data_IF_364887585513
#
_entry.id   IF_364887585513
#
_cell.length_a   1.000
_cell.length_b   1.000
_cell.length_c   1.000
_cell.angle_alpha   90.00
_cell.angle_beta   90.00
_cell.angle_gamma   90.00
#
_symmetry.space_group_name_H-M   'P 1'
#
loop_
_entity.id
_entity.type
_entity.pdbx_description
1 polymer ?
#
# COMPACT_ATOMS: atom_id res chain seq x y z
N UNK A 1 20.10 -8.45 -23.83
CA UNK A 1 18.30 -8.11 -23.74
C UNK A 1 18.19 -9.02 -21.86
N UNK A 2 18.31 -8.22 -20.92
CA UNK A 2 18.54 -9.11 -19.17
C UNK A 2 16.77 -9.36 -19.43
N UNK A 3 16.92 -10.71 -18.90
CA UNK A 3 15.55 -11.55 -18.98
C UNK A 3 14.58 -10.77 -17.71
N UNK A 4 13.44 -10.10 -18.01
CA UNK A 4 12.47 -9.40 -17.63
C UNK A 4 11.48 -10.42 -17.02
N UNK A 5 11.29 -11.28 -17.73
CA UNK A 5 10.28 -12.45 -16.45
C UNK A 5 11.37 -13.03 -15.04
N UNK A 6 12.56 -12.37 -14.70
CA UNK A 6 12.93 -13.25 -13.31
C UNK A 6 12.73 -12.31 -12.46
N UNK A 7 12.17 -10.74 -12.33
CA UNK A 7 12.30 -9.60 -11.61
C UNK A 7 10.76 -10.14 -10.58
N UNK A 8 9.80 -10.62 -11.22
CA UNK A 8 8.64 -10.90 -10.41
C UNK A 8 8.35 -11.96 -9.88
N UNK A 9 9.77 -12.88 -9.72
CA UNK A 9 10.02 -13.82 -9.20
C UNK A 9 10.51 -13.77 -7.82
N UNK A 10 9.51 -13.96 -6.93
CA UNK A 10 10.75 -13.77 -5.25
C UNK A 10 12.10 -14.75 -4.89
N UNK A 11 12.75 -14.69 -3.96
CA UNK A 11 13.88 -15.54 -3.94
C UNK A 11 13.49 -16.37 -2.44
N UNK A 12 14.53 -16.93 -2.20
CA UNK A 12 14.02 -17.93 -1.99
C UNK A 12 14.54 -17.07 -0.15
N UNK A 13 13.24 -17.42 0.65
CA UNK A 13 13.47 -16.64 1.94
C UNK A 13 13.29 -14.83 1.94
N UNK A 14 12.79 -14.70 1.30
CA UNK A 14 12.96 -13.12 0.56
C UNK A 14 11.72 -12.82 1.29
N UNK A 15 11.56 -11.90 2.40
CA UNK A 15 10.27 -11.26 2.78
C UNK A 15 9.15 -10.35 1.91
N UNK A 16 8.20 -10.58 2.33
CA UNK A 16 7.25 -9.23 1.41
C UNK A 16 7.41 -8.17 0.97
N UNK A 17 7.96 -7.48 1.99
CA UNK A 17 8.54 -6.32 2.21
C UNK A 17 10.06 -5.79 1.61
N UNK A 18 11.30 -6.58 1.35
CA UNK A 18 11.95 -7.05 0.98
C UNK A 18 11.42 -6.75 -0.92
N UNK A 19 10.38 -7.91 -1.26
CA UNK A 19 10.35 -7.73 -2.72
C UNK A 19 9.54 -7.23 -3.18
N UNK A 20 9.14 -6.41 -2.19
CA UNK A 20 8.26 -5.05 -2.78
C UNK A 20 9.02 -3.86 -2.71
N UNK A 21 10.08 -3.79 -2.22
CA UNK A 21 11.35 -2.95 -2.61
C UNK A 21 11.98 -2.88 -3.72
N UNK A 22 12.44 -4.12 -3.71
CA UNK A 22 13.21 -4.69 -4.58
C UNK A 22 12.32 -4.77 -6.39
N UNK A 23 11.33 -5.16 -6.04
CA UNK A 23 10.10 -4.58 -7.50
C UNK A 23 10.16 -3.39 -8.05
N UNK A 24 9.61 -2.66 -6.75
CA UNK A 24 9.82 -0.70 -6.80
C UNK A 24 11.16 -0.24 -7.11
N UNK A 25 12.28 -0.51 -6.92
CA UNK A 25 13.21 -0.15 -7.62
C UNK A 25 13.66 0.01 -8.97
N UNK A 26 13.35 -1.75 -9.15
CA UNK A 26 13.40 -1.90 -10.70
C UNK A 26 12.64 -1.15 -11.58
N UNK A 27 11.48 -0.82 -10.92
CA UNK A 27 10.17 0.11 -11.65
C UNK A 27 10.83 1.55 -12.19
N UNK A 28 11.05 2.07 -10.71
CA UNK A 28 11.82 3.38 -10.52
C UNK A 28 12.76 3.28 -11.79
N UNK A 29 13.57 2.28 -11.91
CA UNK A 29 14.85 2.57 -12.58
C UNK A 29 14.22 2.35 -14.44
N UNK A 30 12.87 2.13 -14.44
CA UNK A 30 12.49 1.81 -15.90
C UNK A 30 11.76 2.96 -16.72
N UNK A 31 11.39 4.49 -15.29
CA UNK A 31 10.73 4.88 -15.94
C UNK A 31 11.27 6.42 -15.97
N UNK A 32 10.75 7.74 -16.49
CA UNK A 32 11.54 8.62 -16.68
C UNK A 32 11.60 9.84 -15.34
N UNK A 33 12.23 10.67 -15.27
CA UNK A 33 12.06 11.44 -14.19
C UNK A 33 11.17 12.54 -13.88
N UNK A 34 10.53 12.80 -15.08
CA UNK A 34 9.31 13.32 -15.12
C UNK A 34 8.14 12.63 -14.99
N UNK A 35 8.57 11.14 -15.24
CA UNK A 35 7.20 10.71 -15.04
C UNK A 35 7.17 10.30 -13.43
N UNK A 36 8.65 10.20 -13.00
CA UNK A 36 8.29 10.11 -10.99
C UNK A 36 7.50 11.12 -10.57
N UNK A 37 8.18 12.74 -11.04
CA UNK A 37 7.87 13.75 -10.55
C UNK A 37 6.32 14.32 -11.03
N UNK A 38 5.24 13.37 -12.03
CA UNK A 38 4.13 13.79 -12.23
C UNK A 38 3.47 12.64 -11.12
N UNK A 39 3.90 11.43 -10.45
CA UNK A 39 3.04 10.95 -9.77
C UNK A 39 3.62 11.15 -8.18
N UNK A 40 4.98 12.41 -8.33
CA UNK A 40 5.47 11.97 -6.66
C UNK A 40 5.69 10.69 -6.08
N UNK A 41 6.14 10.21 -6.81
CA UNK A 41 6.83 8.64 -6.50
C UNK A 41 8.14 8.72 -5.72
N UNK A 42 7.92 8.48 -4.74
CA UNK A 42 9.20 8.69 -3.81
C UNK A 42 8.58 6.60 -2.99
N UNK A 43 9.41 6.38 -3.32
CA UNK A 43 9.55 4.70 -2.64
C UNK A 43 9.98 5.17 -1.26
N UNK A 44 9.03 4.04 -0.48
CA UNK A 44 9.33 4.20 1.00
C UNK A 44 10.64 3.12 1.40
N UNK A 45 11.64 3.44 2.02
CA UNK A 45 12.85 2.60 2.20
C UNK A 45 12.30 1.09 3.44
N UNK A 46 12.97 0.45 3.19
CA UNK A 46 12.08 -1.13 4.00
C UNK A 46 12.41 -0.41 5.81
N UNK A 47 13.25 0.34 6.35
CA UNK A 47 13.85 1.25 7.46
C UNK A 47 12.70 1.72 8.16
N UNK A 48 12.02 2.64 7.07
CA UNK A 48 10.73 3.70 7.06
C UNK A 48 10.00 2.71 7.30
N UNK A 49 9.30 1.76 6.40
CA UNK A 49 8.46 1.16 6.82
C UNK A 49 8.20 0.28 7.38
N UNK A 50 8.92 -0.30 8.05
CA UNK A 50 9.54 -1.30 9.59
C UNK A 50 9.25 -0.11 10.51
N UNK A 51 9.32 0.90 11.08
CA UNK A 51 9.46 1.66 12.07
C UNK A 51 7.99 2.28 11.88
N UNK A 52 7.44 2.91 10.65
CA UNK A 52 6.21 3.45 10.60
C UNK A 52 5.11 2.06 10.78
N UNK A 53 5.35 0.87 10.91
CA UNK A 53 4.66 -0.87 11.07
C UNK A 53 4.76 -0.89 12.12
N UNK A 54 5.76 -0.24 13.01
CA UNK A 54 5.80 -0.79 14.48
C UNK A 54 4.96 0.32 15.33
N UNK A 55 4.71 1.20 14.64
CA UNK A 55 3.77 2.09 15.52
C UNK A 55 2.42 1.63 15.86
N UNK A 56 1.88 0.82 14.98
CA UNK A 56 0.68 0.30 15.27
C UNK A 56 0.44 -1.01 15.57
N UNK A 57 -0.50 -0.98 16.62
CA UNK A 57 -1.17 -2.21 16.96
C UNK A 57 -2.63 -2.37 17.14
N UNK A 58 -2.98 -2.60 16.34
CA UNK A 58 -4.68 -3.18 15.50
C UNK A 58 -4.57 -4.47 16.23
N UNK A 59 -6.01 -4.30 17.14
CA UNK A 59 -6.32 -5.85 17.86
C UNK A 59 -7.70 -6.24 17.29
N UNK A 60 -7.46 -7.74 17.52
CA UNK A 60 -8.99 -8.42 17.02
C UNK A 60 -8.29 -9.34 16.02
N UNK A 61 -9.42 -9.92 15.85
CA UNK A 61 -9.99 -11.35 15.12
C UNK A 61 -9.69 -11.33 13.56
N UNK A 62 -10.02 -9.85 12.92
CA UNK A 62 -9.92 -9.86 11.63
C UNK A 62 -9.23 -8.21 11.99
N UNK A 63 -8.70 -7.52 10.30
CA UNK A 63 -7.70 -6.05 10.72
C UNK A 63 -8.20 -5.66 9.11
N UNK A 64 -8.81 -4.26 9.07
CA UNK A 64 -9.07 -3.17 7.91
C UNK A 64 -8.25 -2.52 7.33
N UNK A 65 -6.87 -2.54 6.74
CA UNK A 65 -5.98 -1.86 6.75
C UNK A 65 -6.33 -0.99 4.78
N UNK A 66 -6.16 0.76 5.59
CA UNK A 66 -6.28 1.18 4.36
C UNK A 66 -4.96 2.41 3.95
N UNK A 67 -4.31 1.87 2.88
CA UNK A 67 -3.25 2.67 1.97
C UNK A 67 -3.81 3.58 0.80
N UNK A 68 -3.48 5.14 1.26
CA UNK A 68 -3.93 5.25 -0.23
C UNK A 68 -3.53 6.00 -0.62
N UNK A 69 -1.71 5.50 -1.15
CA UNK A 69 -0.73 5.24 -1.63
C UNK A 69 -0.03 4.41 -2.08
N UNK A 70 -0.42 3.18 -2.81
CA UNK A 70 0.34 2.46 -2.73
C UNK A 70 1.79 1.68 -2.93
N UNK A 71 2.70 2.21 -3.72
CA UNK A 71 3.38 1.96 -4.67
C UNK A 71 3.42 1.03 -4.69
N UNK A 72 4.32 0.39 -4.64
CA UNK A 72 4.39 -1.27 -4.76
C UNK A 72 4.33 -2.38 -3.46
N UNK A 73 3.74 -1.30 -2.76
CA UNK A 73 3.13 -2.34 -1.19
C UNK A 73 4.19 -2.51 -0.47
N UNK A 74 4.91 -1.90 -0.21
CA UNK A 74 6.23 -1.78 0.61
C UNK A 74 5.83 -1.63 2.43
N UNK A 75 4.91 -0.41 2.69
CA UNK A 75 4.27 -0.27 3.80
C UNK A 75 2.77 -1.44 4.33
N UNK A 76 2.32 -1.95 3.01
CA UNK A 76 1.19 -2.60 3.45
C UNK A 76 2.23 -3.86 3.86
N UNK A 77 3.11 -4.12 3.13
CA UNK A 77 3.91 -5.79 3.69
C UNK A 77 4.46 -5.81 4.53
N UNK A 78 5.27 -4.38 5.00
CA UNK A 78 5.41 -3.84 6.42
C UNK A 78 4.74 -4.33 7.93
N UNK A 79 3.70 -3.63 7.41
CA UNK A 79 2.96 -4.15 8.68
C UNK A 79 2.01 -5.33 8.71
N UNK A 80 1.75 -5.72 7.50
CA UNK A 80 1.31 -6.88 7.57
C UNK A 80 2.36 -8.25 8.12
N UNK A 81 3.26 -8.03 8.07
CA UNK A 81 4.70 -8.92 8.48
C UNK A 81 4.37 -8.57 9.82
N UNK A 82 4.58 -7.91 10.56
CA UNK A 82 4.49 -7.45 11.81
C UNK A 82 3.03 -7.88 12.29
N UNK A 83 2.37 -7.76 11.79
CA UNK A 83 0.99 -8.21 12.31
C UNK A 83 0.97 -9.97 12.24
N UNK A 84 1.99 -10.90 11.34
CA UNK A 84 1.55 -11.82 11.16
C UNK A 84 2.70 -12.29 12.32
N UNK A 85 3.32 -11.70 12.91
CA UNK A 85 4.19 -11.52 13.84
C UNK A 85 3.90 -11.70 15.26
N UNK A 86 3.12 -11.12 15.40
CA UNK A 86 2.76 -10.82 16.63
C UNK A 86 1.62 -12.17 17.61
N UNK A 87 2.27 -12.33 19.08
CA UNK A 87 1.28 -13.32 19.72
C UNK A 87 0.30 -13.53 19.50
N UNK A 88 -0.88 -12.43 19.75
CA UNK A 88 -2.22 -12.36 19.21
C UNK A 88 -2.06 -11.89 17.64
N UNK A 89 -2.07 -12.94 16.66
CA UNK A 89 -1.90 -12.27 14.97
C UNK A 89 -3.21 -12.68 15.18
N UNK A 90 -4.16 -11.48 13.89
CA UNK A 90 -5.46 -11.23 13.41
C UNK A 90 -5.34 -13.16 12.51
N UNK A 91 -6.54 -13.53 12.03
CA UNK A 91 -6.68 -14.51 11.67
C UNK A 91 -6.96 -14.16 9.85
N UNK A 92 -7.59 -13.14 9.70
CA UNK A 92 -7.57 -11.97 8.71
C UNK A 92 -7.65 -11.28 8.30
N UNK A 93 -6.84 -10.60 7.26
CA UNK A 93 -6.35 -8.87 6.79
C UNK A 93 -6.96 -8.82 5.65
N UNK A 94 -7.69 -7.23 5.77
CA UNK A 94 -7.98 -6.85 4.52
C UNK A 94 -7.64 -5.18 3.95
N UNK A 95 -7.27 -5.97 2.92
CA UNK A 95 -6.00 -4.24 2.26
C UNK A 95 -7.07 -3.64 1.14
N UNK A 96 -7.35 -2.18 1.48
CA UNK A 96 -7.80 -1.51 0.78
C UNK A 96 -6.59 -0.35 0.01
N UNK A 97 -6.33 -0.28 -0.71
CA UNK A 97 -4.97 0.57 -1.20
C UNK A 97 -5.47 1.68 -2.36
N UNK A 98 -5.36 2.65 -3.31
CA UNK A 98 -5.09 3.64 -3.96
C UNK A 98 -3.35 3.74 -4.52
N UNK A 99 -3.48 3.53 -6.17
CA UNK A 99 -2.63 3.92 -6.83
C UNK A 99 -3.01 4.60 -8.01
N UNK A 100 -2.27 5.82 -8.43
CA UNK A 100 -2.75 6.49 -9.73
C UNK A 100 -2.65 5.99 -10.89
N UNK A 101 -0.67 5.62 -10.65
CA UNK A 101 0.21 5.21 -11.97
C UNK A 101 -0.40 3.72 -12.01
N UNK A 102 -1.02 4.11 -13.56
CA UNK A 102 -1.48 2.79 -14.21
C UNK A 102 -0.12 1.76 -14.21
N UNK A 103 0.68 2.34 -14.64
CA UNK A 103 2.06 1.70 -14.90
C UNK A 103 2.56 0.96 -13.82
N UNK A 104 2.35 1.76 -12.39
CA UNK A 104 3.03 0.59 -11.66
C UNK A 104 2.31 -0.69 -10.94
N UNK A 105 0.29 -0.37 -11.07
CA UNK A 105 -0.23 -1.57 -10.68
C UNK A 105 -0.14 -2.89 -11.30
N UNK A 106 1.03 -3.63 -12.10
CA UNK A 106 1.50 -5.22 -12.18
C UNK A 106 2.69 -4.90 -10.74
N UNK A 107 3.74 -3.96 -10.51
CA UNK A 107 4.21 -4.13 -9.72
C UNK A 107 3.52 -4.31 -8.15
N UNK A 108 2.47 -3.33 -8.15
CA UNK A 108 1.57 -3.63 -7.14
C UNK A 108 1.38 -5.06 -7.03
N UNK A 109 0.64 -5.62 -7.70
CA UNK A 109 -0.53 -6.51 -8.10
C UNK A 109 0.69 -7.63 -7.69
N UNK A 110 1.96 -8.04 -8.28
CA UNK A 110 3.08 -8.51 -8.07
C UNK A 110 3.58 -9.05 -6.78
N UNK A 111 3.23 -7.32 -5.83
CA UNK A 111 3.69 -7.32 -4.52
C UNK A 111 2.91 -8.31 -3.65
N UNK A 112 1.42 -7.77 -3.78
CA UNK A 112 0.73 -8.23 -2.88
C UNK A 112 -0.26 -9.40 -3.27
N UNK A 113 0.58 -9.95 -4.14
CA UNK A 113 -0.07 -11.78 -4.71
C UNK A 113 1.14 -12.41 -3.65
N UNK A 114 2.31 -11.83 -3.37
CA UNK A 114 3.27 -12.61 -3.01
C UNK A 114 3.38 -12.23 -1.38
N UNK A 115 2.92 -11.22 -0.96
CA UNK A 115 2.00 -10.93 0.48
C UNK A 115 1.32 -11.99 0.85
N UNK A 116 0.11 -12.29 -0.02
CA UNK A 116 -1.15 -13.06 0.00
C UNK A 116 -0.55 -14.40 0.27
N UNK A 117 0.14 -14.99 -0.65
CA UNK A 117 0.93 -16.60 -0.54
C UNK A 117 1.80 -16.56 0.81
N UNK A 118 2.43 -15.43 1.19
CA UNK A 118 3.57 -15.61 2.31
C UNK A 118 2.45 -15.44 3.53
N UNK A 119 1.64 -14.92 3.78
CA UNK A 119 0.54 -14.64 4.66
C UNK A 119 -0.54 -15.99 4.91
N UNK A 120 -1.04 -16.75 3.63
CA UNK A 120 -1.42 -17.99 4.11
C UNK A 120 -0.84 -18.73 4.08
N UNK A 121 0.48 -18.81 3.98
CA UNK A 121 1.58 -19.88 4.75
C UNK A 121 1.49 -19.86 6.08
N UNK A 122 0.88 -18.71 6.75
CA UNK A 122 1.13 -18.37 8.62
C UNK A 122 -0.39 -18.81 9.06
N UNK A 123 -1.64 -19.37 8.02
CA UNK A 123 -2.65 -18.75 8.49
C UNK A 123 -3.46 -17.75 8.51
N UNK A 124 -3.13 -17.07 7.81
CA UNK A 124 -3.89 -15.31 7.80
C UNK A 124 -4.35 -15.28 6.51
N UNK A 125 -6.10 -15.43 6.52
CA UNK A 125 -6.42 -14.85 5.40
C UNK A 125 -6.31 -13.35 5.06
N UNK A 126 -5.55 -13.24 3.59
CA UNK A 126 -5.35 -11.99 2.95
C UNK A 126 -6.24 -11.30 2.10
N UNK A 127 -7.14 -11.07 1.93
CA UNK A 127 -7.70 -9.91 0.79
C UNK A 127 -7.14 -8.63 0.40
N UNK A 128 -7.58 -8.25 -0.95
CA UNK A 128 -6.62 -6.59 -1.04
C UNK A 128 -7.68 -6.52 -2.58
N UNK A 129 -7.69 -4.94 -2.50
CA UNK A 129 -8.44 -3.98 -3.45
C UNK A 129 -7.12 -2.98 -3.77
N UNK A 130 -6.79 -3.05 -5.47
CA UNK A 130 -6.25 -1.68 -5.56
C UNK A 130 -7.53 -0.87 -6.77
N UNK A 131 -7.64 0.10 -5.76
CA UNK A 131 -8.20 1.22 -6.47
C UNK A 131 -7.28 2.44 -7.11
N UNK A 132 -7.60 2.54 -8.60
CA UNK A 132 -6.77 3.05 -9.81
C UNK A 132 -7.30 4.88 -9.72
N UNK A 133 -7.88 5.25 -8.50
CA UNK A 133 -8.51 6.53 -8.14
C UNK A 133 -7.83 7.50 -7.50
N UNK A 134 -7.81 8.71 -7.70
CA UNK A 134 -6.69 9.73 -6.72
C UNK A 134 -7.66 9.14 -5.33
N UNK A 135 -7.17 9.20 -4.47
CA UNK A 135 -7.64 9.03 -3.02
C UNK A 135 -8.53 10.28 -2.71
N UNK A 136 -8.14 11.39 -2.87
CA UNK A 136 -8.79 12.55 -2.13
C UNK A 136 -9.80 12.88 -3.21
N UNK A 137 -9.63 12.94 -4.59
CA UNK A 137 -10.42 13.28 -5.48
C UNK A 137 -11.80 11.99 -5.01
N UNK A 138 -11.49 10.78 -4.98
CA UNK A 138 -12.53 9.67 -4.81
C UNK A 138 -13.31 9.82 -3.88
N UNK A 139 -12.61 10.71 -2.48
CA UNK A 139 -13.30 10.71 -1.25
C UNK A 139 -13.76 11.91 -0.89
N UNK A 140 -13.64 13.07 -2.06
CA UNK A 140 -13.69 14.44 -1.76
C UNK A 140 -15.23 14.74 -1.29
N UNK A 141 -15.98 14.46 -1.85
CA UNK A 141 -17.74 14.55 -1.95
C UNK A 141 -18.30 14.49 -0.30
N UNK A 142 -17.30 13.44 0.10
CA UNK A 142 -17.74 13.22 1.69
C UNK A 142 -17.42 13.65 2.66
N UNK A 143 -16.21 14.93 2.17
CA UNK A 143 -15.74 15.56 3.19
C UNK A 143 -16.51 17.41 2.69
N UNK A 144 -17.11 17.71 1.79
CA UNK A 144 -17.78 18.69 1.06
C UNK A 144 -19.38 18.63 1.94
N UNK A 145 -19.89 17.48 2.64
CA UNK A 145 -21.49 17.46 2.79
C UNK A 145 -21.46 17.91 4.01
N UNK A 146 -21.38 19.44 4.74
CA UNK A 146 -21.02 20.31 5.49
C UNK A 146 -22.59 20.05 6.73
N UNK A 147 -23.10 19.02 6.44
CA UNK A 147 -24.41 18.59 7.05
C UNK A 147 -23.90 17.56 7.83
N UNK A 148 -22.38 17.45 7.94
CA UNK A 148 -21.96 16.63 9.43
C UNK A 148 -22.22 14.99 9.25
N UNK A 149 -22.18 14.52 8.35
CA UNK A 149 -22.27 12.60 8.54
C UNK A 149 -21.16 11.83 8.12
N UNK A 150 -20.07 11.74 8.79
CA UNK A 150 -18.78 10.99 8.64
C UNK A 150 -19.72 9.66 7.86
N UNK A 151 -20.75 9.54 7.90
CA UNK A 151 -21.47 8.23 7.60
C UNK A 151 -21.59 8.19 5.78
N UNK A 152 -21.47 8.85 5.21
CA UNK A 152 -21.49 8.79 3.29
C UNK A 152 -19.74 8.31 3.05
N UNK A 153 -18.85 8.60 3.67
CA UNK A 153 -17.98 7.70 3.29
C UNK A 153 -18.20 5.79 3.41
N UNK A 154 -19.54 5.84 2.96
CA UNK A 154 -20.54 4.81 2.62
C UNK A 154 -20.73 3.91 1.65
N UNK A 155 -19.10 3.99 1.04
CA UNK A 155 -19.22 2.84 -0.37
C UNK A 155 -18.50 1.85 0.96
N UNK A 156 -17.54 2.24 2.01
CA UNK A 156 -16.93 1.23 2.97
C UNK A 156 -17.72 0.92 3.96
N UNK A 157 -18.61 0.06 3.91
CA UNK A 157 -20.18 -0.83 4.97
C UNK A 157 -19.09 -0.68 6.08
N UNK A 158 -18.04 -1.15 6.54
CA UNK A 158 -16.93 -1.16 7.85
C UNK A 158 -15.94 -0.28 7.94
N UNK A 159 -15.83 0.39 9.03
CA UNK A 159 -14.41 1.21 9.29
C UNK A 159 -13.11 0.58 8.94
N UNK A 160 -12.00 1.11 8.68
CA UNK A 160 -10.78 0.75 8.81
C UNK A 160 -9.86 1.07 10.12
N UNK A 161 -9.55 -0.26 10.34
CA UNK A 161 -8.46 -0.13 11.55
C UNK A 161 -7.32 0.48 11.76
N UNK A 162 -6.78 0.35 10.45
CA UNK A 162 -5.45 1.21 10.04
C UNK A 162 -5.52 1.83 9.05
N UNK A 163 -5.02 3.37 9.10
CA UNK A 163 -4.25 3.89 7.75
C UNK A 163 -3.06 4.11 7.76
N UNK A 164 -1.90 3.41 6.97
CA UNK A 164 -0.79 3.83 6.83
C UNK A 164 -0.93 4.14 5.41
N UNK A 165 0.25 4.96 4.91
CA UNK A 165 0.42 6.05 4.20
C UNK A 165 2.14 6.95 4.43
N UNK A 166 2.67 6.85 3.00
CA UNK A 166 3.48 7.75 2.54
C UNK A 166 3.09 8.98 1.73
N UNK A 167 2.54 9.63 1.52
CA UNK A 167 1.69 10.86 0.55
C UNK A 167 3.11 11.59 -0.10
N UNK A 168 2.37 11.20 -1.77
CA UNK A 168 3.23 12.11 -2.30
C UNK A 168 4.01 13.53 -1.91
N UNK A 169 4.97 13.95 -2.35
CA UNK A 169 5.47 15.16 -1.91
C UNK A 169 5.40 15.91 -3.01
N UNK A 170 4.55 16.83 -3.38
CA UNK A 170 4.30 18.04 -4.76
C UNK A 170 4.99 19.00 -3.58
N UNK A 171 5.76 19.96 -4.41
CA UNK A 171 6.16 21.41 -4.09
C UNK A 171 4.65 21.83 -4.72
N UNK A 172 4.01 22.89 -3.46
CA UNK A 172 3.14 23.76 -4.09
C UNK A 172 3.11 24.96 -4.63
N UNK A 173 3.26 25.64 -5.68
CA UNK A 173 3.64 26.66 -6.31
C UNK A 173 3.63 27.92 -5.05
N UNK A 174 4.48 29.34 -4.72
CA UNK A 174 3.78 30.04 -3.99
C UNK A 174 2.59 30.87 -4.62
N UNK A 175 2.23 30.60 -5.68
CA UNK A 175 1.28 31.65 -5.90
C UNK A 175 0.17 30.56 -6.50
N UNK A 176 -0.08 29.53 -5.72
CA UNK A 176 -0.82 28.88 -6.11
C UNK A 176 -2.22 29.71 -4.64
N UNK A 177 -3.46 30.19 -5.68
CA UNK A 177 -4.53 30.42 -4.51
C UNK A 177 -5.17 29.84 -3.77
#
# INVERSE_FOLDING_TARGET
MRNHSNIFQPFVGERPTEYADRVGRWYASTVTEPHKKKYGQYLTPIPVADFMASLVDPKGPAVRILDPGAGTGVLACALCEKLSSHPVKPRAIALVTYETDRALIPATTAGLDYLKTWLVAREITFTYAIETKDFVQANARALDDSQGTFSQIASLEEPFDVAISNPPYFKIPKDDP
#
